data_IF_288863627313
#
_entry.id   IF_288863627313
#
_cell.length_a   1.000
_cell.length_b   1.000
_cell.length_c   1.000
_cell.angle_alpha   90.00
_cell.angle_beta   90.00
_cell.angle_gamma   90.00
#
_symmetry.space_group_name_H-M   'P 1'
#
loop_
_entity.id
_entity.type
_entity.pdbx_description
1 polymer ?
#
# COMPACT_ATOMS: atom_id res chain seq x y z
N UNK A 1 22.00 2.33 -1.98
CA UNK A 1 20.71 1.66 -1.30
C UNK A 1 19.73 1.52 -2.14
N UNK A 2 19.86 0.09 -2.94
CA UNK A 2 18.70 -0.01 -3.95
C UNK A 2 17.46 -0.55 -2.87
N UNK A 3 16.15 0.38 -2.57
CA UNK A 3 14.59 0.28 -2.68
C UNK A 3 14.25 -0.50 -3.42
N UNK A 4 13.89 -1.96 -3.05
CA UNK A 4 12.62 -2.69 -3.81
C UNK A 4 11.91 -2.53 -3.01
N UNK A 5 10.47 -1.75 -3.55
CA UNK A 5 9.37 -1.95 -3.36
C UNK A 5 9.08 -3.24 -3.75
N UNK A 6 8.57 -4.13 -2.75
CA UNK A 6 8.20 -5.24 -2.99
C UNK A 6 6.52 -5.19 -3.29
N UNK A 7 6.21 -4.56 -4.26
CA UNK A 7 4.91 -5.04 -4.54
C UNK A 7 4.43 -6.95 -3.76
N UNK A 8 3.70 -6.22 -3.09
CA UNK A 8 3.55 -7.51 -1.95
C UNK A 8 3.54 -8.86 -3.12
N UNK A 9 4.15 -10.14 -2.26
CA UNK A 9 3.88 -11.46 -2.89
C UNK A 9 3.45 -11.92 -3.66
N UNK A 10 2.16 -11.07 -4.12
CA UNK A 10 0.72 -10.99 -4.57
C UNK A 10 0.78 -10.51 -6.62
N UNK A 11 2.12 -9.45 -6.60
CA UNK A 11 1.48 -8.29 -7.78
C UNK A 11 1.78 -9.20 -8.76
N UNK A 12 2.58 -10.53 -9.39
CA UNK A 12 2.64 -10.83 -10.41
C UNK A 12 2.07 -12.48 -10.24
N UNK A 13 2.04 -12.91 -9.06
CA UNK A 13 1.46 -14.28 -8.46
C UNK A 13 -0.04 -14.09 -8.50
N UNK A 14 -0.95 -12.93 -8.41
CA UNK A 14 -2.41 -13.07 -7.53
C UNK A 14 -2.94 -12.90 -9.12
N UNK A 15 -2.80 -13.51 -10.70
CA UNK A 15 -3.18 -13.70 -11.83
C UNK A 15 -3.41 -15.36 -11.74
N UNK A 16 -2.44 -16.23 -11.41
CA UNK A 16 -2.62 -17.66 -11.11
C UNK A 16 -2.55 -18.26 -9.53
N UNK A 17 -3.60 -18.49 -8.87
CA UNK A 17 -3.52 -18.60 -7.61
C UNK A 17 -2.59 -19.40 -7.05
N UNK A 18 -2.05 -19.28 -5.72
CA UNK A 18 -2.62 -19.14 -4.76
C UNK A 18 -2.36 -17.98 -3.64
N UNK A 19 -3.61 -17.57 -3.39
CA UNK A 19 -2.95 -16.18 -2.78
C UNK A 19 -2.21 -16.34 -1.28
N UNK A 20 -1.46 -15.60 -0.41
CA UNK A 20 -0.68 -15.52 0.74
C UNK A 20 -1.40 -16.30 1.63
N UNK A 21 -2.63 -15.69 1.94
CA UNK A 21 -3.64 -16.36 3.12
C UNK A 21 -4.59 -16.95 2.52
N UNK A 22 -4.48 -18.18 2.44
CA UNK A 22 -6.09 -19.34 1.70
C UNK A 22 -7.49 -18.71 2.57
N UNK A 23 -7.56 -18.91 3.98
CA UNK A 23 -8.33 -19.01 4.44
C UNK A 23 -8.02 -17.57 6.03
N UNK A 24 -8.89 -17.12 6.83
CA UNK A 24 -8.58 -16.99 7.72
C UNK A 24 -7.74 -17.63 8.47
N UNK A 25 -6.49 -17.16 9.50
CA UNK A 25 -5.49 -17.69 9.88
C UNK A 25 -4.63 -18.65 8.25
N UNK A 26 -4.58 -19.16 8.28
CA UNK A 26 -4.43 -20.05 7.08
C UNK A 26 -3.90 -19.76 5.91
N UNK A 27 -2.92 -20.23 6.38
CA UNK A 27 -0.96 -19.81 4.70
C UNK A 27 -0.83 -20.43 3.50
N UNK A 28 -0.75 -19.87 2.78
CA UNK A 28 0.13 -20.97 1.59
C UNK A 28 1.82 -20.78 1.82
N UNK A 29 2.28 -22.17 2.55
CA UNK A 29 3.54 -21.88 3.13
C UNK A 29 4.41 -22.23 1.98
N UNK A 30 4.46 -22.44 0.29
CA UNK A 30 4.83 -22.45 -0.08
C UNK A 30 5.47 -20.40 -0.42
N UNK A 31 4.32 -19.56 -0.56
CA UNK A 31 4.28 -18.16 -1.16
C UNK A 31 5.41 -17.84 0.19
N UNK A 32 5.18 -18.09 1.45
CA UNK A 32 5.76 -17.60 2.93
C UNK A 32 7.27 -18.28 2.85
N UNK A 33 7.32 -19.17 2.18
CA UNK A 33 9.09 -19.83 1.76
C UNK A 33 9.67 -18.81 0.67
N UNK A 34 8.85 -18.59 -0.12
CA UNK A 34 9.46 -17.77 -1.37
C UNK A 34 9.50 -16.49 -0.58
N UNK A 35 8.97 -15.78 0.09
CA UNK A 35 9.45 -14.45 1.20
C UNK A 35 10.44 -14.34 2.07
N UNK A 36 10.45 -15.52 2.91
CA UNK A 36 11.98 -15.73 3.51
C UNK A 36 13.13 -16.17 2.23
N UNK A 37 13.04 -16.49 1.78
CA UNK A 37 14.15 -16.77 0.73
C UNK A 37 14.19 -15.34 -0.10
N UNK A 38 13.18 -15.00 -0.12
CA UNK A 38 13.29 -13.28 -0.94
C UNK A 38 14.37 -12.22 -0.44
N UNK A 39 13.61 -12.42 1.20
CA UNK A 39 14.57 -11.10 2.28
C UNK A 39 16.02 -12.15 2.09
N UNK A 40 16.40 -13.59 2.30
CA UNK A 40 17.43 -14.19 2.54
C UNK A 40 18.41 -13.28 1.46
N UNK A 41 18.47 -13.75 0.37
CA UNK A 41 18.63 -13.19 -1.33
C UNK A 41 19.41 -11.49 -1.26
N UNK A 42 18.26 -10.78 -0.63
CA UNK A 42 17.98 -9.29 -0.48
C UNK A 42 19.44 -8.93 0.50
N UNK A 43 19.11 -9.41 1.31
CA UNK A 43 20.26 -9.35 2.93
C UNK A 43 21.72 -9.64 2.09
N UNK A 44 22.09 -10.71 1.22
CA UNK A 44 23.04 -10.90 1.04
C UNK A 44 23.63 -10.19 -0.32
N UNK A 45 22.80 -9.27 -0.61
CA UNK A 45 23.11 -8.00 -1.67
C UNK A 45 23.24 -6.78 -1.35
N UNK A 46 23.02 -7.21 0.07
CA UNK A 46 22.93 -5.44 0.72
C UNK A 46 21.62 -4.92 0.59
N UNK A 47 20.77 -4.97 -0.24
CA UNK A 47 19.50 -4.32 -0.49
C UNK A 47 18.48 -4.27 0.22
N UNK A 48 17.65 -3.62 0.92
CA UNK A 48 16.58 -3.16 1.91
C UNK A 48 15.26 -3.13 1.28
N UNK A 49 14.22 -4.07 1.81
CA UNK A 49 12.85 -4.06 1.93
C UNK A 49 11.61 -3.15 2.35
N UNK A 50 10.64 -2.74 1.48
CA UNK A 50 9.64 -2.25 2.75
C UNK A 50 8.32 -3.66 2.41
N UNK A 51 7.93 -4.04 3.26
CA UNK A 51 6.99 -5.24 2.93
C UNK A 51 5.82 -4.34 3.29
N UNK A 52 4.39 -4.29 2.43
CA UNK A 52 3.11 -4.09 3.02
C UNK A 52 2.27 -5.54 3.41
N UNK A 53 1.20 -5.15 4.30
CA UNK A 53 0.60 -6.19 4.76
C UNK A 53 -0.49 -6.25 3.99
N UNK A 54 -1.29 -5.16 3.35
CA UNK A 54 -2.41 -5.29 2.71
C UNK A 54 -2.79 -4.23 1.72
N UNK A 55 -3.82 -3.94 1.18
CA UNK A 55 -4.66 -3.57 -0.09
C UNK A 55 -5.40 -3.34 -0.42
N UNK A 56 -6.05 -1.66 -0.53
CA UNK A 56 -7.00 -1.37 -0.77
C UNK A 56 -7.74 -1.78 -1.83
N UNK A 57 -7.39 -2.34 -2.55
CA UNK A 57 -7.91 -2.86 -3.91
C UNK A 57 -7.96 -4.33 -4.25
N UNK A 58 -8.29 -4.81 -5.22
CA UNK A 58 -8.79 -6.41 -5.01
C UNK A 58 -7.54 -7.19 -5.45
N UNK A 59 -6.27 -6.44 -5.33
CA UNK A 59 -4.85 -7.24 -5.52
C UNK A 59 -4.60 -7.37 -4.52
N UNK A 60 -3.90 -9.39 -4.44
CA UNK A 60 -3.79 -9.46 -3.02
C UNK A 60 -5.08 -9.82 -2.57
N UNK A 61 -6.13 -9.72 -2.65
CA UNK A 61 -7.38 -9.98 -2.03
C UNK A 61 -7.78 -8.53 -1.51
N UNK A 62 -7.26 -8.16 -0.64
CA UNK A 62 -7.25 -7.03 -0.03
C UNK A 62 -8.43 -6.61 0.58
N UNK A 63 -8.93 -5.70 1.11
CA UNK A 63 -10.17 -5.56 1.74
C UNK A 63 -11.09 -5.81 1.48
N UNK A 64 -11.94 -6.71 0.18
CA UNK A 64 -12.28 -7.32 -0.10
C UNK A 64 -12.62 -8.50 0.22
N UNK A 65 -11.34 -9.03 0.21
CA UNK A 65 -11.49 -10.67 0.80
C UNK A 65 -11.65 -10.70 2.54
N UNK A 66 -10.99 -9.59 2.93
CA UNK A 66 -11.42 -9.53 4.62
C UNK A 66 -13.22 -9.33 4.98
N UNK A 67 -13.77 -8.65 4.17
CA UNK A 67 -15.03 -8.40 4.20
C UNK A 67 -15.47 -9.61 3.63
N UNK A 68 -15.46 -10.48 2.52
CA UNK A 68 -16.03 -11.84 2.40
C UNK A 68 -15.72 -12.84 3.43
N UNK A 69 -14.49 -12.94 4.12
CA UNK A 69 -14.33 -13.26 5.75
C UNK A 69 -15.06 -12.96 6.58
N UNK A 70 -15.87 -12.12 6.54
CA UNK A 70 -16.33 -11.49 7.56
C UNK A 70 -17.87 -11.67 7.12
N UNK A 71 -18.50 -12.19 6.25
CA UNK A 71 -19.64 -12.53 5.83
C UNK A 71 -20.13 -11.51 5.07
N UNK A 72 -19.74 -10.63 4.42
CA UNK A 72 -20.73 -9.40 3.49
C UNK A 72 -20.80 -10.18 2.25
N UNK A 73 -20.58 -11.06 1.90
CA UNK A 73 -20.80 -11.57 0.51
C UNK A 73 -19.66 -12.11 -0.52
N UNK A 74 -19.70 -12.10 -1.58
CA UNK A 74 -18.35 -11.80 -2.72
C UNK A 74 -17.81 -10.26 -3.24
N UNK A 75 -16.28 -9.96 -3.08
CA UNK A 75 -16.21 -9.00 -3.13
C UNK A 75 -16.58 -8.96 -5.10
N UNK A 76 -16.53 -7.88 -5.43
CA UNK A 76 -16.73 -7.34 -6.77
C UNK A 76 -15.46 -7.88 -7.50
N UNK A 77 -15.17 -8.17 -8.71
CA UNK A 77 -14.14 -7.78 -9.42
C UNK A 77 -14.36 -6.67 -10.50
N UNK A 78 -13.60 -5.48 -10.06
CA UNK A 78 -13.91 -4.34 -10.93
C UNK A 78 -13.46 -4.52 -12.20
N UNK A 79 -13.02 -5.16 -12.82
CA UNK A 79 -12.83 -5.64 -14.45
C UNK A 79 -14.07 -6.28 -15.17
N UNK A 80 -14.91 -7.19 -13.81
CA UNK A 80 -15.86 -7.51 -14.20
C UNK A 80 -17.45 -6.76 -13.97
N UNK A 81 -17.50 -6.37 -12.74
CA UNK A 81 -18.28 -5.86 -11.75
C UNK A 81 -18.74 -4.37 -11.80
N UNK A 82 -16.82 -4.05 -12.04
CA UNK A 82 -16.45 -2.49 -12.30
C UNK A 82 -16.29 -1.80 -11.36
N UNK A 83 -15.83 -0.69 -11.14
CA UNK A 83 -14.81 -0.21 -10.26
C UNK A 83 -15.82 0.46 -9.33
N UNK A 84 -16.71 1.08 -9.38
CA UNK A 84 -18.03 1.57 -8.90
C UNK A 84 -18.97 0.69 -7.90
N UNK A 85 -18.65 -1.05 -8.31
CA UNK A 85 -19.58 -1.94 -6.74
C UNK A 85 -18.30 -2.08 -6.40
N UNK A 86 -17.15 -2.64 -7.33
CA UNK A 86 -15.50 -2.54 -6.20
C UNK A 86 -16.10 -1.62 -4.62
N UNK A 87 -15.88 -0.18 -5.29
CA UNK A 87 -15.45 0.78 -4.40
C UNK A 87 -16.58 1.10 -2.87
N UNK A 88 -17.53 0.82 -3.60
CA UNK A 88 -18.94 0.42 -2.37
C UNK A 88 -19.04 -0.63 -1.88
N UNK A 89 -18.41 -1.75 -2.36
CA UNK A 89 -18.44 -3.02 -1.46
C UNK A 89 -17.08 -2.82 -0.49
N UNK A 90 -15.94 -2.08 -0.91
CA UNK A 90 -14.57 -1.87 0.10
C UNK A 90 -14.59 -0.82 0.82
N UNK A 91 -15.72 0.38 0.90
CA UNK A 91 -16.14 1.23 1.66
C UNK A 91 -16.45 0.85 3.31
N UNK A 92 -16.85 -0.19 3.46
CA UNK A 92 -17.64 -1.51 4.34
C UNK A 92 -16.49 -1.38 5.36
N UNK A 93 -14.95 -1.95 5.16
CA UNK A 93 -13.85 -2.35 5.90
C UNK A 93 -13.83 -1.37 7.12
N UNK A 94 -13.61 0.07 6.82
CA UNK A 94 -13.20 1.20 7.73
C UNK A 94 -14.22 0.69 8.93
N UNK A 95 -15.67 0.24 8.80
CA UNK A 95 -16.43 0.05 9.96
C UNK A 95 -16.68 -1.33 10.08
N UNK A 96 -15.90 -2.48 10.07
CA UNK A 96 -16.06 -3.26 9.91
C UNK A 96 -14.69 -4.41 11.01
N UNK A 97 -15.47 -4.20 12.15
CA UNK A 97 -14.45 -4.68 13.53
C UNK A 97 -13.89 -5.64 13.02
N UNK A 98 -15.06 -7.32 12.34
CA UNK A 98 -14.16 -8.45 12.48
C UNK A 98 -13.30 -8.38 11.35
N UNK A 99 -13.47 -7.77 9.62
CA UNK A 99 -12.57 -7.81 9.01
C UNK A 99 -10.94 -6.97 9.41
N UNK A 100 -11.01 -6.00 10.35
CA UNK A 100 -9.96 -5.58 10.74
C UNK A 100 -9.21 -6.49 12.04
N UNK A 101 -9.95 -7.10 13.06
CA UNK A 101 -9.26 -8.22 14.01
C UNK A 101 -9.02 -9.14 12.89
N UNK A 102 -9.62 -9.55 11.83
CA UNK A 102 -8.58 -10.82 10.25
C UNK A 102 -7.68 -10.12 10.13
N UNK A 103 -7.62 -8.48 10.13
CA UNK A 103 -6.11 -8.30 9.49
C UNK A 103 -5.02 -8.01 10.16
N UNK A 104 -5.33 -7.74 11.54
CA UNK A 104 -4.73 -7.57 13.42
C UNK A 104 -3.89 -8.94 13.03
N UNK A 105 -4.93 -9.98 13.12
CA UNK A 105 -4.19 -11.50 13.30
C UNK A 105 -3.19 -11.67 12.16
N UNK A 106 -3.45 -10.78 11.39
CA UNK A 106 -2.20 -11.24 10.01
C UNK A 106 -1.22 -10.67 10.13
N UNK A 107 -0.97 -9.25 10.20
CA UNK A 107 0.05 -8.34 11.10
C UNK A 107 0.65 -9.44 11.58
N UNK A 108 0.23 -9.98 12.85
CA UNK A 108 1.41 -10.59 14.05
C UNK A 108 1.83 -11.51 13.53
N UNK A 109 0.98 -12.13 12.73
CA UNK A 109 1.49 -13.73 12.07
C UNK A 109 2.99 -13.35 11.00
N UNK A 110 2.70 -12.56 10.30
CA UNK A 110 3.36 -11.73 9.68
C UNK A 110 4.78 -10.93 10.21
N UNK A 111 4.37 -10.62 11.05
CA UNK A 111 5.81 -9.34 12.01
C UNK A 111 6.53 -10.10 12.81
N UNK A 112 5.75 -11.03 13.39
CA UNK A 112 6.55 -12.13 14.12
C UNK A 112 7.21 -13.41 13.50
N UNK A 113 7.21 -13.23 12.30
CA UNK A 113 7.85 -14.31 11.32
C UNK A 113 9.06 -14.55 11.62
N UNK A 114 9.35 -16.15 11.89
CA UNK A 114 10.90 -16.69 11.38
C UNK A 114 11.43 -16.65 10.59
N UNK A 115 12.47 -15.92 9.78
CA UNK A 115 12.70 -16.54 8.25
C UNK A 115 13.69 -18.12 8.44
N UNK A 116 12.90 -18.85 7.42
CA UNK A 116 13.44 -20.35 7.61
C UNK A 116 14.46 -20.31 7.02
N UNK A 117 15.21 -19.63 6.36
CA UNK A 117 16.58 -19.80 5.67
C UNK A 117 17.97 -19.03 6.42
N UNK A 118 17.43 -18.63 7.34
CA UNK A 118 18.66 -17.52 8.30
C UNK A 118 18.45 -18.08 9.53
N UNK A 119 17.06 -18.29 9.90
CA UNK A 119 16.65 -19.04 11.44
C UNK A 119 16.42 -17.54 11.91
N UNK A 120 15.95 -16.17 11.92
CA UNK A 120 16.08 -15.47 12.55
C UNK A 120 14.57 -14.74 12.39
N UNK A 121 14.03 -13.98 13.25
CA UNK A 121 12.64 -13.29 13.23
C UNK A 121 13.19 -12.21 12.39
N UNK A 122 11.75 -11.92 11.94
CA UNK A 122 11.71 -10.49 10.92
C UNK A 122 11.65 -9.23 11.42
N UNK A 123 11.35 -9.13 12.67
CA UNK A 123 11.67 -8.02 13.34
C UNK A 123 13.13 -7.93 13.79
N UNK A 124 14.15 -9.06 13.49
CA UNK A 124 15.57 -8.78 13.54
C UNK A 124 16.13 -8.88 12.79
N UNK A 125 15.14 -8.34 11.13
CA UNK A 125 16.35 -8.48 10.46
C UNK A 125 16.31 -7.67 9.46
N UNK A 126 17.63 -7.03 9.29
CA UNK A 126 18.07 -5.69 8.65
C UNK A 126 17.55 -5.24 7.42
N UNK A 127 17.46 -6.42 6.72
CA UNK A 127 17.09 -6.07 5.14
C UNK A 127 15.76 -5.96 5.18
N UNK A 128 14.60 -6.20 6.18
CA UNK A 128 13.17 -5.36 5.97
C UNK A 128 13.82 -3.76 6.80
N UNK A 129 13.57 -2.79 6.06
CA UNK A 129 13.71 -1.32 6.20
C UNK A 129 12.42 -0.80 7.17
N UNK A 130 11.22 -1.10 6.27
CA UNK A 130 9.86 -0.98 6.90
C UNK A 130 8.56 -1.61 6.67
N UNK A 131 7.72 -1.31 7.39
CA UNK A 131 6.24 -2.10 7.48
C UNK A 131 5.42 -1.17 7.14
N UNK A 132 4.95 -1.47 6.09
CA UNK A 132 3.47 -0.63 5.42
C UNK A 132 2.46 -1.43 5.59
N UNK A 133 1.63 -0.50 6.36
CA UNK A 133 0.33 -0.77 6.61
C UNK A 133 -0.79 -1.37 5.30
N UNK A 134 -0.50 -0.97 4.38
CA UNK A 134 -1.02 -1.12 2.77
C UNK A 134 -0.64 -0.81 1.84
N UNK A 135 -1.22 -1.12 0.88
CA UNK A 135 -1.05 -0.17 -1.01
C UNK A 135 -2.10 0.33 -0.88
N UNK A 136 -1.85 1.50 -0.85
CA UNK A 136 -3.26 3.12 -0.95
C UNK A 136 -4.27 2.86 0.04
N UNK A 137 -4.04 2.73 1.32
CA UNK A 137 -4.97 2.72 2.51
C UNK A 137 -6.39 3.56 1.97
N UNK A 138 -7.77 3.39 1.92
CA UNK A 138 -8.39 4.28 2.06
C UNK A 138 -9.90 4.20 2.90
N UNK A 139 -10.27 5.56 2.99
CA UNK A 139 -11.40 5.75 3.36
C UNK A 139 -12.79 5.24 2.26
N UNK A 140 -12.38 5.28 1.19
CA UNK A 140 -13.58 4.93 0.19
C UNK A 140 -14.99 5.71 0.37
N UNK A 141 -15.11 7.09 1.34
CA UNK A 141 -16.41 7.55 2.12
C UNK A 141 -15.87 8.42 2.78
N UNK A 142 -16.32 10.01 2.86
CA UNK A 142 -16.17 10.80 3.81
C UNK A 142 -16.70 10.71 5.49
N UNK A 143 -17.67 9.23 5.33
CA UNK A 143 -18.10 9.02 6.54
C UNK A 143 -17.63 8.35 7.44
N UNK A 144 -16.44 7.68 6.64
CA UNK A 144 -15.63 6.77 7.01
C UNK A 144 -14.47 6.91 7.81
N UNK A 145 -13.73 8.22 7.34
CA UNK A 145 -12.75 9.16 7.55
C UNK A 145 -11.94 9.11 9.21
N UNK A 146 -12.86 9.12 10.05
CA UNK A 146 -12.33 9.18 11.56
C UNK A 146 -12.18 7.24 11.95
N UNK A 147 -13.11 6.62 11.61
CA UNK A 147 -13.15 5.09 11.69
C UNK A 147 -11.38 4.67 10.92
N UNK A 148 -11.60 5.18 9.67
CA UNK A 148 -10.30 4.96 8.49
C UNK A 148 -9.05 5.47 9.11
N UNK A 149 -9.07 6.74 10.03
CA UNK A 149 -7.57 7.43 11.01
C UNK A 149 -6.90 6.19 12.56
N UNK A 150 -8.34 5.97 12.67
CA UNK A 150 -8.40 5.06 14.12
C UNK A 150 -7.96 3.86 13.71
N UNK A 151 -8.44 3.44 12.20
CA UNK A 151 -7.64 2.14 12.29
C UNK A 151 -6.27 2.02 11.96
N UNK A 152 -5.65 3.04 11.20
CA UNK A 152 -4.71 3.24 10.77
C UNK A 152 -3.66 3.28 11.95
N UNK A 153 -3.91 4.34 12.81
CA UNK A 153 -3.43 4.20 14.16
C UNK A 153 -3.19 3.07 14.89
N UNK A 154 -3.90 2.45 14.97
CA UNK A 154 -3.99 1.19 15.88
C UNK A 154 -3.24 0.06 15.19
N UNK A 155 -3.17 -0.13 13.91
CA UNK A 155 -2.61 -1.02 12.81
C UNK A 155 -0.79 -0.64 13.42
N UNK A 156 -1.06 0.40 13.43
CA UNK A 156 0.58 1.26 13.24
C UNK A 156 1.15 0.89 14.84
N UNK A 157 0.53 1.47 15.81
CA UNK A 157 0.41 0.35 16.71
C UNK A 157 0.85 -0.66 17.17
N UNK A 158 -0.11 -1.64 16.70
CA UNK A 158 -0.39 -2.92 17.04
C UNK A 158 1.87 -3.56 15.99
N UNK A 159 1.87 -2.97 15.07
CA UNK A 159 3.18 -3.36 14.29
C UNK A 159 4.23 -2.81 15.25
N UNK A 160 4.15 -1.86 15.82
CA UNK A 160 5.41 -1.33 16.91
C UNK A 160 5.31 -2.42 18.19
N UNK A 161 4.41 -2.47 18.20
CA UNK A 161 4.14 -3.81 19.63
C UNK A 161 5.08 -5.22 19.42
N UNK A 162 4.49 -5.23 18.00
CA UNK A 162 5.50 -6.43 17.59
C UNK A 162 6.72 -6.39 17.10
N UNK A 163 7.37 -5.47 16.95
CA UNK A 163 8.41 -5.26 15.87
C UNK A 163 8.83 -3.89 16.65
N UNK A 164 9.70 -3.25 17.24
CA UNK A 164 9.94 -1.89 18.15
C UNK A 164 11.39 -1.50 16.80
N UNK A 165 11.74 -2.03 16.28
CA UNK A 165 13.34 -2.07 15.64
C UNK A 165 12.95 -1.38 14.46
N UNK A 166 12.12 -1.72 13.62
CA UNK A 166 11.64 -1.74 11.73
C UNK A 166 10.97 -0.47 11.79
N UNK A 167 10.76 0.46 10.82
CA UNK A 167 9.88 1.58 10.61
C UNK A 167 8.69 1.37 9.82
N UNK A 168 7.91 2.08 10.31
CA UNK A 168 6.48 2.09 9.83
C UNK A 168 6.10 2.90 8.87
N UNK A 169 5.08 2.81 7.84
CA UNK A 169 4.69 3.44 7.11
C UNK A 169 3.15 3.08 6.87
N UNK A 170 2.25 4.15 6.34
CA UNK A 170 0.95 4.17 6.33
C UNK A 170 0.74 3.29 4.51
N UNK A 171 1.54 3.53 3.76
CA UNK A 171 1.52 3.36 2.36
C UNK A 171 0.23 4.14 1.33
N UNK A 172 0.22 5.15 2.17
CA UNK A 172 -0.97 6.70 1.62
C UNK A 172 -0.50 7.17 -0.03
N UNK A 173 -1.40 6.89 -1.26
CA UNK A 173 -1.02 7.68 -2.24
C UNK A 173 -1.42 9.47 -1.77
N UNK A 174 -1.44 9.64 -0.80
CA UNK A 174 -1.24 11.33 -0.28
C UNK A 174 -2.90 11.63 0.14
N UNK A 175 -3.23 12.88 -0.33
CA UNK A 175 -4.54 13.21 -0.17
C UNK A 175 -5.70 12.95 -0.68
N UNK A 176 -5.00 12.47 -2.39
CA UNK A 176 -5.80 11.88 -3.45
C UNK A 176 -6.23 10.71 -3.10
N UNK A 177 -6.20 9.68 -1.93
CA UNK A 177 -6.20 8.58 -1.48
C UNK A 177 -7.19 8.55 -0.02
N UNK A 178 -7.14 10.15 0.53
CA UNK A 178 -7.57 10.34 1.94
C UNK A 178 -8.57 11.52 1.39
N UNK A 179 -9.42 10.76 0.52
CA UNK A 179 -10.77 11.65 -0.02
C UNK A 179 -10.82 13.11 -0.28
N UNK A 180 -9.21 13.16 -1.01
CA UNK A 180 -9.17 14.50 -1.01
C UNK A 180 -9.22 15.69 -0.07
N UNK A 181 -8.50 15.09 1.16
CA UNK A 181 -8.38 15.48 2.30
C UNK A 181 -7.27 15.58 2.61
N UNK A 182 -6.70 16.98 2.76
CA UNK A 182 -5.04 17.34 2.97
C UNK A 182 -4.70 16.98 4.99
N UNK A 183 -6.11 17.28 5.14
CA UNK A 183 -6.19 17.33 6.48
C UNK A 183 -6.57 15.61 6.99
N UNK A 184 -7.08 14.86 7.08
CA UNK A 184 -6.91 13.36 6.95
C UNK A 184 -5.34 12.86 6.56
N UNK A 185 -4.80 12.98 5.95
CA UNK A 185 -3.58 12.62 5.31
C UNK A 185 -2.34 13.41 6.59
N UNK A 186 -2.62 14.38 6.50
CA UNK A 186 -1.83 15.11 7.95
C UNK A 186 -2.33 14.57 9.41
N UNK A 187 -3.54 14.16 9.41
CA UNK A 187 -3.80 13.03 10.94
C UNK A 187 -3.52 11.39 10.89
N UNK A 188 -3.31 10.95 9.65
CA UNK A 188 -2.97 9.70 10.05
C UNK A 188 -1.26 9.93 9.78
N UNK A 189 -0.56 10.45 9.56
CA UNK A 189 0.92 10.50 9.44
C UNK A 189 1.71 11.53 11.03
N UNK A 190 0.71 12.23 11.59
CA UNK A 190 1.26 12.49 12.62
C UNK A 190 1.20 11.54 13.98
N UNK A 191 0.65 10.36 13.90
CA UNK A 191 0.94 9.59 14.70
C UNK A 191 2.34 9.22 15.39
N UNK A 192 2.60 9.20 16.35
CA UNK A 192 4.14 8.68 16.55
C UNK A 192 4.80 7.14 16.08
N UNK A 193 3.47 6.18 15.95
CA UNK A 193 3.46 5.06 15.73
C UNK A 193 4.24 4.66 13.94
N UNK A 194 4.09 5.77 13.40
CA UNK A 194 4.31 5.91 11.73
C UNK A 194 5.45 6.92 11.57
N UNK A 195 6.79 6.50 11.41
CA UNK A 195 7.82 6.78 11.03
C UNK A 195 8.42 8.10 10.20
N UNK A 196 7.50 7.78 9.00
CA UNK A 196 7.54 8.57 7.33
C UNK A 196 6.59 8.39 6.87
N UNK A 197 5.89 10.11 5.70
CA UNK A 197 4.87 10.22 5.23
C UNK A 197 5.36 9.85 3.74
N UNK A 198 4.26 8.82 3.34
CA UNK A 198 4.09 8.47 1.69
C UNK A 198 3.03 9.43 0.87
N UNK A 199 3.36 9.56 -0.45
CA UNK A 199 2.69 9.63 -1.24
C UNK A 199 2.45 9.17 -2.74
N UNK A 200 2.08 8.82 -3.42
CA UNK A 200 1.72 8.73 -5.03
C UNK A 200 1.62 9.87 -6.04
N UNK A 201 2.19 9.27 -6.84
CA UNK A 201 1.92 10.61 -7.90
C UNK A 201 1.13 10.31 -9.14
N UNK A 202 -0.02 9.97 -9.71
CA UNK A 202 -0.49 9.42 -10.87
C UNK A 202 -1.63 10.50 -11.69
N UNK A 203 -0.87 11.68 -12.56
CA UNK A 203 -1.44 12.13 -13.23
C UNK A 203 -2.39 11.90 -13.70
N UNK A 204 -2.01 11.08 -14.78
CA UNK A 204 -3.50 10.33 -15.20
C UNK A 204 -4.59 10.15 -14.72
N UNK A 205 -4.45 8.96 -13.63
CA UNK A 205 -5.44 8.38 -12.83
C UNK A 205 -6.44 9.47 -12.54
N UNK A 206 -5.80 10.83 -11.41
CA UNK A 206 -6.59 12.09 -11.53
C UNK A 206 -6.80 13.13 -12.08
N UNK A 207 -6.86 12.54 -13.29
CA UNK A 207 -7.26 13.66 -14.82
C UNK A 207 -6.73 14.67 -14.54
N UNK A 208 -5.35 14.46 -14.57
CA UNK A 208 -4.19 15.77 -14.47
C UNK A 208 -3.79 15.54 -15.91
N UNK A 209 -3.75 14.74 -17.01
CA UNK A 209 -3.49 14.95 -18.21
C UNK A 209 -4.31 14.01 -18.98
N UNK A 210 -4.70 13.91 -20.29
CA UNK A 210 -5.42 13.10 -20.39
C UNK A 210 -4.29 12.19 -21.92
N UNK A 211 -4.83 11.53 -22.47
CA UNK A 211 -4.22 10.17 -23.11
C UNK A 211 -3.74 10.89 -24.43
N UNK A 212 -4.95 11.41 -25.28
CA UNK A 212 -5.37 11.97 -26.23
C UNK A 212 -4.58 13.50 -26.42
N UNK A 213 -4.16 13.86 -25.48
CA UNK A 213 -3.79 15.53 -25.56
C UNK A 213 -2.65 15.85 -24.45
N UNK A 214 -1.89 14.46 -24.53
CA UNK A 214 -0.70 14.71 -23.49
C UNK A 214 0.18 15.82 -23.38
N UNK A 215 0.52 16.34 -24.55
CA UNK A 215 1.02 17.92 -24.60
C UNK A 215 0.14 19.46 -24.33
N UNK A 216 -0.67 19.13 -24.95
CA UNK A 216 -1.86 20.34 -24.50
C UNK A 216 -1.37 20.36 -22.80
N UNK A 217 -1.78 18.80 -22.06
CA UNK A 217 -1.91 18.83 -20.28
C UNK A 217 -1.28 18.88 -19.92
N UNK A 218 0.23 19.04 -20.33
CA UNK A 218 1.72 18.68 -19.15
C UNK A 218 2.00 19.63 -18.63
N UNK A 219 1.65 21.25 -19.53
CA UNK A 219 1.99 22.10 -17.87
C UNK A 219 1.54 22.51 -17.23
N UNK A 220 -0.52 22.02 -17.43
CA UNK A 220 -1.02 21.76 -16.08
C UNK A 220 -1.11 20.48 -15.26
N UNK A 221 -0.41 19.58 -15.70
CA UNK A 221 -0.19 17.89 -15.08
C UNK A 221 1.32 18.53 -14.07
N UNK A 222 1.94 19.11 -14.59
CA UNK A 222 3.41 19.64 -14.09
C UNK A 222 3.43 20.63 -13.08
N UNK A 223 2.09 21.42 -13.14
CA UNK A 223 1.57 22.68 -12.02
C UNK A 223 1.35 21.94 -10.67
N UNK A 224 0.17 20.84 -11.19
CA UNK A 224 -0.64 19.74 -10.21
C UNK A 224 0.46 19.05 -9.34
N UNK A 225 1.62 18.91 -10.05
CA UNK A 225 2.36 17.75 -9.32
C UNK A 225 3.52 18.52 -8.26
N UNK A 226 3.67 19.99 -9.02
CA UNK A 226 4.49 20.43 -7.90
C UNK A 226 3.67 20.96 -6.75
N UNK A 227 2.61 21.34 -6.74
CA UNK A 227 1.90 21.76 -5.89
C UNK A 227 1.49 20.67 -4.90
N UNK A 228 1.53 19.40 -5.74
CA UNK A 228 0.85 18.43 -4.47
C UNK A 228 2.12 17.86 -3.71
N UNK A 229 3.25 17.94 -4.22
CA UNK A 229 4.65 17.69 -3.56
C UNK A 229 4.86 18.58 -2.81
N UNK A 230 4.23 19.80 -2.76
CA UNK A 230 4.84 21.58 -2.01
C UNK A 230 3.62 21.36 -0.94
N UNK A 231 2.35 20.76 -1.06
CA UNK A 231 1.20 20.77 0.05
C UNK A 231 1.81 19.98 0.90
N UNK A 232 2.14 18.62 0.86
CA UNK A 232 2.43 17.54 1.50
C UNK A 232 4.20 17.58 2.07
N UNK A 233 4.87 18.07 1.32
CA UNK A 233 6.22 18.43 1.92
C UNK A 233 6.19 19.28 3.67
N UNK A 234 5.07 20.53 3.12
CA UNK A 234 5.16 20.95 4.08
C UNK A 234 4.53 20.84 5.10
N UNK A 235 3.83 20.03 5.45
CA UNK A 235 3.44 18.63 6.21
C UNK A 235 4.42 17.84 6.86
N UNK A 236 5.15 17.64 6.47
CA UNK A 236 6.29 16.74 6.68
C UNK A 236 7.26 17.52 7.66
N UNK A 237 7.92 18.89 6.89
CA UNK A 237 8.37 19.68 7.53
C UNK A 237 7.86 19.40 9.17
N UNK A 238 6.61 20.34 9.17
CA UNK A 238 5.88 20.29 10.23
C UNK A 238 6.04 19.00 11.52
N UNK A 239 6.16 18.21 10.77
CA UNK A 239 6.18 16.94 11.79
C UNK A 239 7.91 16.21 11.64
N UNK A 240 8.73 16.65 11.03
CA UNK A 240 10.10 16.97 11.11
C UNK A 240 10.13 14.87 10.73
N UNK A 241 9.56 14.68 10.03
CA UNK A 241 9.26 13.67 9.14
C UNK A 241 9.64 13.62 7.79
N UNK A 242 10.08 12.56 7.24
CA UNK A 242 10.48 12.21 5.69
C UNK A 242 9.27 11.92 5.20
N UNK A 243 9.45 12.46 3.70
CA UNK A 243 8.50 11.71 2.90
C UNK A 243 8.88 11.17 2.10
N UNK A 244 8.13 10.03 1.11
CA UNK A 244 8.59 9.42 -0.09
C UNK A 244 7.60 9.29 -1.02
N UNK A 245 8.27 9.45 -2.25
CA UNK A 245 7.07 9.16 -3.00
C UNK A 245 7.22 7.98 -3.97
N UNK A 246 6.49 6.73 -3.35
CA UNK A 246 6.73 5.69 -3.50
C UNK A 246 6.17 5.28 -4.84
N UNK A 247 4.95 5.43 -5.79
CA UNK A 247 4.75 5.57 -6.57
C UNK A 247 4.86 6.91 -7.75
N UNK A 248 5.20 6.41 -8.69
CA UNK A 248 4.75 7.48 -9.72
C UNK A 248 4.34 6.97 -10.86
N UNK A 249 3.80 7.62 -12.10
CA UNK A 249 3.72 7.52 -13.46
C UNK A 249 3.10 8.46 -14.18
N UNK A 250 3.41 8.60 -15.62
CA UNK A 250 2.97 9.27 -16.54
C UNK A 250 2.93 8.38 -17.77
N UNK A 251 1.63 8.74 -18.83
CA UNK A 251 1.19 8.38 -19.80
C UNK A 251 2.28 8.51 -21.11
N UNK A 252 2.58 7.55 -21.29
CA UNK A 252 3.87 7.50 -22.67
C UNK A 252 3.40 6.75 -23.69
N UNK A 253 3.70 7.02 -25.37
CA UNK A 253 3.79 5.93 -26.25
C UNK A 253 2.03 5.80 -26.89
N UNK A 254 1.21 6.90 -25.96
CA UNK A 254 -0.72 6.67 -25.93
C UNK A 254 -1.17 5.74 -25.47
N UNK A 255 -0.19 4.70 -24.36
CA UNK A 255 -0.36 3.54 -23.43
C UNK A 255 -0.14 2.26 -24.90
N UNK A 256 0.28 2.77 -25.62
CA UNK A 256 0.57 1.91 -26.46
C UNK A 256 1.99 1.13 -25.66
N UNK A 257 1.86 -0.48 -25.35
CA UNK A 257 3.03 -0.97 -25.05
C UNK A 257 3.74 -1.49 -26.64
N UNK A 258 4.90 -1.20 -26.62
CA UNK A 258 5.75 -1.71 -27.91
C UNK A 258 6.80 -1.90 -27.09
N UNK A 259 6.89 -3.26 -26.89
CA UNK A 259 8.34 -4.06 -26.59
C UNK A 259 9.55 -3.72 -27.28
N UNK A 260 9.12 -2.77 -28.29
CA UNK A 260 10.80 -2.61 -28.87
C UNK A 260 11.23 -1.00 -28.93
N UNK A 261 10.39 -0.36 -28.43
CA UNK A 261 10.65 1.45 -28.59
C UNK A 261 10.98 1.79 -27.29
N UNK A 262 12.37 1.62 -26.99
CA UNK A 262 13.06 2.13 -25.44
C UNK A 262 13.13 3.96 -26.05
N UNK A 263 12.38 4.79 -26.17
CA UNK A 263 11.82 5.99 -26.14
C UNK A 263 12.52 6.91 -25.08
N UNK A 264 13.34 7.27 -24.86
CA UNK A 264 13.47 8.25 -23.73
C UNK A 264 13.08 9.23 -23.67
N UNK A 265 12.13 9.28 -22.19
CA UNK A 265 11.38 10.51 -22.04
C UNK A 265 12.44 11.59 -21.56
#
# INVERSE_FOLDING_TARGET
RILVGADGVNGIVSKVEPTLQIAPGVYNDTILAGLDYLLYEMGKRKMSAVLYLNNSWEWSGGYGQYLEWAGYGKAPVPTVDGWAQFQKFVEQYPQCDSSKTLFANHVKFIVERTNRYINRKYSDDSTIMSWQIGNEPRAFNDKNKVSFALWIHSVAELIKSCDPNHLVSTGSEGSQGCEKDIQLWELIHSYKSVDYMTIHIWPYNWKWTDKDSLNETLDYSIKQTQKYIKDHLAIAEKYNKPIVIEEFGYPRDSFLFDLGTLTSN
#
